data_IF_453721558125
#
_entry.id   IF_453721558125
#
_cell.length_a   1.000
_cell.length_b   1.000
_cell.length_c   1.000
_cell.angle_alpha   90.00
_cell.angle_beta   90.00
_cell.angle_gamma   90.00
#
_symmetry.space_group_name_H-M   'P 1'
#
loop_
_entity.id
_entity.type
_entity.pdbx_description
1 polymer ?
#
# COMPACT_ATOMS: atom_id res chain seq x y z
N UNK A 1 -26.13 32.71 57.57
CA UNK A 1 -24.50 33.55 57.38
C UNK A 1 -23.63 32.05 57.88
N UNK A 2 -23.69 31.77 58.72
CA UNK A 2 -22.80 30.72 59.02
C UNK A 2 -22.61 29.25 58.27
N UNK A 3 -23.79 28.79 57.64
CA UNK A 3 -23.62 27.68 56.84
C UNK A 3 -22.89 28.18 55.79
N UNK A 4 -22.99 29.40 54.99
CA UNK A 4 -22.51 29.01 53.75
C UNK A 4 -20.77 29.67 53.79
N UNK A 5 -20.41 29.81 54.58
CA UNK A 5 -19.10 30.08 55.07
C UNK A 5 -18.43 28.91 55.40
N UNK A 6 -19.37 28.11 56.49
CA UNK A 6 -18.63 26.81 56.74
C UNK A 6 -18.67 25.74 55.22
N UNK A 7 -19.32 25.63 54.12
CA UNK A 7 -19.79 24.96 52.91
C UNK A 7 -18.72 25.99 51.92
N UNK A 8 -18.06 27.05 51.91
CA UNK A 8 -17.00 27.66 51.44
C UNK A 8 -15.86 27.48 51.97
N UNK A 9 -15.44 27.35 52.74
CA UNK A 9 -13.92 26.65 53.27
C UNK A 9 -14.16 25.42 53.23
N UNK A 10 -14.96 24.37 53.39
CA UNK A 10 -15.06 23.00 53.13
C UNK A 10 -14.57 22.64 51.98
N UNK A 11 -15.16 23.51 50.50
CA UNK A 11 -14.99 23.65 49.59
C UNK A 11 -13.62 23.34 48.94
N UNK A 12 -13.31 24.95 49.54
CA UNK A 12 -12.02 25.22 48.98
C UNK A 12 -10.78 24.20 49.88
N UNK A 13 -10.89 23.55 50.93
CA UNK A 13 -9.96 22.72 51.41
C UNK A 13 -10.32 21.26 50.91
N UNK A 14 -11.12 20.87 50.59
CA UNK A 14 -11.66 19.66 49.37
C UNK A 14 -10.67 19.72 47.85
N UNK A 15 -10.70 21.04 47.29
CA UNK A 15 -10.00 21.61 45.95
C UNK A 15 -8.63 21.76 46.78
N UNK A 16 -8.07 21.73 46.94
CA UNK A 16 -6.74 22.50 48.00
C UNK A 16 -6.20 20.32 48.24
N UNK A 17 -7.03 20.03 48.58
CA UNK A 17 -6.47 18.61 48.90
C UNK A 17 -6.50 17.73 47.72
N UNK A 18 -7.40 17.86 46.25
CA UNK A 18 -7.36 17.43 44.51
C UNK A 18 -6.90 18.09 44.32
N UNK A 19 -6.19 19.61 44.83
CA UNK A 19 -4.67 20.14 43.82
C UNK A 19 -3.56 19.46 44.31
N UNK A 20 -3.32 19.20 45.44
CA UNK A 20 -2.31 18.12 46.11
C UNK A 20 -1.84 17.23 45.62
N UNK A 21 -3.34 16.50 45.81
CA UNK A 21 -2.85 14.70 45.25
C UNK A 21 -2.42 15.09 43.57
N UNK A 22 -3.11 15.60 42.46
CA UNK A 22 -3.12 15.94 41.66
C UNK A 22 -1.77 16.65 41.03
N UNK A 23 -0.76 16.95 41.77
CA UNK A 23 0.37 17.65 41.28
C UNK A 23 1.40 16.42 42.35
N UNK A 24 1.40 15.79 43.01
CA UNK A 24 1.83 14.71 43.56
C UNK A 24 2.21 13.28 42.45
N UNK A 25 0.67 13.68 42.39
CA UNK A 25 0.67 12.19 41.15
C UNK A 25 1.61 12.79 40.10
N UNK A 26 1.13 13.61 39.23
CA UNK A 26 2.08 14.19 38.08
C UNK A 26 3.44 14.38 38.66
N UNK A 27 4.33 15.35 39.65
CA UNK A 27 5.11 15.03 40.01
C UNK A 27 6.17 13.18 39.97
N UNK A 28 5.28 12.40 39.98
CA UNK A 28 5.47 11.12 39.97
C UNK A 28 5.88 10.51 38.76
N UNK A 29 4.96 10.97 37.74
CA UNK A 29 5.28 10.53 36.60
C UNK A 29 5.99 11.01 35.77
N UNK A 30 6.32 12.31 36.40
CA UNK A 30 7.77 13.29 35.39
C UNK A 30 8.75 12.53 35.70
N UNK A 31 8.57 11.96 37.46
CA UNK A 31 10.04 11.72 37.78
C UNK A 31 10.28 10.73 37.08
N UNK A 32 9.56 9.39 36.28
CA UNK A 32 9.33 8.12 35.81
C UNK A 32 9.91 8.19 34.91
N UNK A 33 9.59 9.70 34.15
CA UNK A 33 9.69 10.05 32.44
C UNK A 33 10.93 10.30 32.79
N UNK A 34 11.68 10.89 33.18
CA UNK A 34 12.75 11.84 33.29
C UNK A 34 14.05 10.70 33.51
N UNK A 35 13.62 9.27 34.67
CA UNK A 35 14.15 8.33 34.60
C UNK A 35 14.41 7.22 33.04
N UNK A 36 13.44 8.07 32.44
CA UNK A 36 13.36 6.53 30.93
C UNK A 36 14.53 7.29 30.30
N UNK A 37 15.40 8.52 30.34
CA UNK A 37 16.10 8.94 29.68
C UNK A 37 17.12 8.53 29.69
N UNK A 38 17.59 7.73 30.47
CA UNK A 38 18.92 6.72 30.42
C UNK A 38 18.76 5.73 29.40
N UNK A 39 17.14 4.86 28.85
CA UNK A 39 16.78 3.75 28.43
C UNK A 39 16.93 4.28 26.49
N UNK A 40 17.16 5.76 26.60
CA UNK A 40 16.90 6.49 24.86
C UNK A 40 16.00 5.89 24.02
N UNK A 41 15.93 5.38 22.81
CA UNK A 41 14.62 5.08 22.36
C UNK A 41 13.95 4.18 22.49
N UNK A 42 14.18 2.82 23.87
CA UNK A 42 14.15 1.45 24.12
C UNK A 42 12.88 2.54 25.28
N UNK A 43 13.38 3.32 25.62
CA UNK A 43 12.54 4.14 26.95
C UNK A 43 10.86 4.80 25.77
N UNK A 44 11.03 5.01 24.77
CA UNK A 44 9.72 5.45 24.49
C UNK A 44 8.52 4.59 24.57
N UNK A 45 8.12 3.23 24.41
CA UNK A 45 7.06 2.97 24.54
C UNK A 45 6.54 2.66 26.35
N UNK A 46 7.51 2.99 27.20
CA UNK A 46 7.59 2.97 28.40
C UNK A 46 6.94 4.89 28.73
N UNK A 47 7.57 5.57 28.18
CA UNK A 47 6.69 6.74 27.94
C UNK A 47 5.57 6.86 27.83
N UNK A 48 5.05 6.45 26.61
CA UNK A 48 3.75 6.12 26.43
C UNK A 48 2.79 5.99 27.23
N UNK A 49 2.80 5.00 28.00
CA UNK A 49 2.20 4.53 28.93
C UNK A 49 2.01 5.21 29.72
N UNK A 50 3.08 6.13 30.50
CA UNK A 50 3.11 7.35 31.51
C UNK A 50 2.50 8.64 30.93
N UNK A 51 2.32 8.64 29.84
CA UNK A 51 1.06 9.63 28.76
C UNK A 51 0.17 8.99 29.10
N UNK A 52 -0.50 8.04 29.25
CA UNK A 52 -1.69 7.59 29.17
C UNK A 52 -2.15 7.89 30.79
N UNK A 53 -1.07 7.19 31.97
CA UNK A 53 -1.55 8.06 32.97
C UNK A 53 -1.51 9.25 33.39
N UNK A 54 -0.77 9.78 32.95
CA UNK A 54 -1.12 11.43 32.79
C UNK A 54 -2.48 12.14 32.21
N UNK A 55 -2.70 11.10 31.46
CA UNK A 55 -4.41 11.76 30.86
C UNK A 55 -5.82 11.37 32.25
N UNK A 56 -5.12 10.15 32.75
CA UNK A 56 -5.88 9.81 33.62
C UNK A 56 -5.91 10.57 35.28
N UNK A 57 -4.67 11.38 35.07
CA UNK A 57 -4.30 12.15 36.58
C UNK A 57 -5.33 13.08 36.92
N UNK A 58 -5.74 13.01 37.70
CA UNK A 58 -6.57 14.17 38.55
C UNK A 58 -5.77 15.87 38.09
N UNK A 59 -6.50 16.81 37.80
CA UNK A 59 -5.91 18.00 37.37
C UNK A 59 -5.88 19.10 38.26
N UNK A 60 -4.72 19.91 38.13
CA UNK A 60 -4.39 20.73 38.78
C UNK A 60 -5.14 22.42 38.47
N UNK A 61 -4.42 23.46 38.97
CA UNK A 61 -4.88 24.47 38.66
C UNK A 61 -4.32 24.71 37.06
N UNK A 62 -4.74 25.37 36.29
CA UNK A 62 -4.26 25.53 35.01
C UNK A 62 -2.08 26.17 35.11
N UNK A 63 -2.43 27.23 35.55
CA UNK A 63 -1.05 27.52 35.76
C UNK A 63 0.02 26.48 36.52
N UNK A 64 -0.15 25.87 37.29
CA UNK A 64 0.54 24.31 37.62
C UNK A 64 0.28 23.61 36.66
N UNK A 65 -0.65 23.03 36.50
CA UNK A 65 -0.82 21.92 35.04
C UNK A 65 0.34 22.31 33.87
N UNK A 66 0.23 23.11 33.32
CA UNK A 66 0.80 23.89 32.73
C UNK A 66 2.34 23.68 32.51
N UNK A 67 3.01 24.00 34.10
CA UNK A 67 4.18 23.96 33.85
C UNK A 67 4.84 22.04 34.60
N UNK A 68 4.09 21.20 35.11
CA UNK A 68 3.95 20.16 35.04
C UNK A 68 4.20 19.55 34.00
N UNK A 69 3.13 19.82 33.01
CA UNK A 69 2.91 19.15 31.64
C UNK A 69 4.17 19.39 30.95
N UNK A 70 4.97 20.72 30.93
CA UNK A 70 6.32 21.57 29.91
C UNK A 70 7.43 20.41 30.55
N UNK A 71 7.84 19.93 32.14
CA UNK A 71 8.50 19.22 32.54
C UNK A 71 8.32 17.55 31.79
N UNK A 72 7.37 17.23 32.11
CA UNK A 72 7.01 16.37 31.49
C UNK A 72 7.06 15.87 29.70
N UNK A 73 6.76 16.66 29.26
CA UNK A 73 6.82 17.12 27.83
C UNK A 73 9.09 16.90 27.01
N UNK A 74 9.64 17.74 28.25
CA UNK A 74 10.61 18.15 28.07
C UNK A 74 11.39 16.23 28.47
N UNK A 75 10.70 15.48 28.98
CA UNK A 75 11.49 14.38 29.38
C UNK A 75 11.46 13.55 28.29
N UNK A 76 10.29 13.56 27.94
CA UNK A 76 9.62 12.56 26.21
C UNK A 76 10.61 13.51 24.70
N UNK A 77 10.77 14.66 24.97
CA UNK A 77 11.51 15.19 23.69
C UNK A 77 13.07 14.97 23.87
N UNK A 78 13.38 14.52 24.83
CA UNK A 78 14.91 13.92 25.41
C UNK A 78 14.55 12.52 24.20
N UNK A 79 13.95 11.41 24.78
CA UNK A 79 13.51 10.31 23.84
C UNK A 79 13.42 10.50 22.60
N UNK A 80 12.75 11.06 22.04
CA UNK A 80 12.19 11.62 21.01
C UNK A 80 13.24 12.17 19.96
N UNK A 81 14.34 13.38 20.47
CA UNK A 81 15.43 13.23 19.67
C UNK A 81 16.31 12.26 19.55
N UNK A 82 16.58 11.49 20.69
CA UNK A 82 17.40 10.38 20.72
C UNK A 82 16.95 9.48 19.26
N UNK A 83 15.76 9.14 19.42
CA UNK A 83 15.11 8.88 18.36
C UNK A 83 15.44 9.40 16.91
N UNK A 84 15.27 10.25 16.65
CA UNK A 84 15.32 11.35 15.44
C UNK A 84 17.22 11.44 14.65
N UNK A 85 18.14 11.21 16.04
CA UNK A 85 19.09 11.14 15.83
C UNK A 85 19.51 9.67 15.26
N UNK A 86 19.09 8.92 15.75
CA UNK A 86 19.66 6.91 15.57
C UNK A 86 18.92 7.13 13.72
N UNK A 87 17.82 7.89 13.73
CA UNK A 87 17.11 7.63 12.23
C UNK A 87 17.54 8.71 11.41
N UNK A 88 18.25 9.39 12.07
CA UNK A 88 19.34 10.12 11.05
C UNK A 88 20.63 9.39 10.59
N UNK A 89 20.88 9.09 11.31
CA UNK A 89 22.66 7.98 11.62
C UNK A 89 22.05 6.72 10.19
N UNK A 90 21.25 6.40 10.63
CA UNK A 90 20.15 5.35 9.48
C UNK A 90 20.36 5.58 7.74
N UNK A 91 19.45 6.71 8.21
CA UNK A 91 19.33 7.41 7.00
C UNK A 91 20.50 7.51 6.01
N UNK A 92 21.79 8.32 7.02
CA UNK A 92 22.72 8.65 6.10
C UNK A 92 23.68 7.83 5.36
N UNK A 93 23.75 6.15 6.71
CA UNK A 93 24.13 5.12 6.50
C UNK A 93 23.75 4.27 5.20
N UNK A 94 22.86 4.58 4.64
CA UNK A 94 21.36 4.37 3.52
C UNK A 94 21.17 4.73 2.35
N UNK A 95 22.17 6.34 2.40
CA UNK A 95 22.35 7.08 0.91
C UNK A 95 23.09 6.00 0.20
N UNK A 96 24.01 5.48 0.55
CA UNK A 96 25.01 4.71 -0.99
C UNK A 96 24.10 3.39 -1.53
N UNK A 97 22.74 2.75 -0.56
CA UNK A 97 22.33 2.55 -0.60
C UNK A 97 21.19 2.45 -1.98
N UNK A 98 20.44 3.70 -1.71
CA UNK A 98 19.96 4.44 -2.65
C UNK A 98 20.53 5.14 -3.77
N UNK A 99 21.36 5.46 -3.89
CA UNK A 99 22.19 5.75 -5.14
C UNK A 99 22.51 4.25 -6.13
N UNK A 100 22.93 3.44 -5.64
CA UNK A 100 22.81 2.04 -5.85
C UNK A 100 21.37 1.57 -6.75
N UNK A 101 20.29 1.99 -5.74
CA UNK A 101 19.00 1.43 -6.39
C UNK A 101 18.42 2.62 -7.08
N UNK A 102 18.70 3.31 -7.17
CA UNK A 102 18.44 4.46 -8.62
C UNK A 102 18.77 4.07 -9.56
N UNK A 103 20.23 3.68 -9.76
CA UNK A 103 21.33 3.55 -10.52
C UNK A 103 20.53 1.88 -11.41
N UNK A 104 20.40 1.26 -10.43
CA UNK A 104 19.55 -0.12 -11.00
C UNK A 104 18.66 0.22 -11.44
N UNK A 105 17.81 1.12 -10.63
CA UNK A 105 15.97 1.24 -11.20
C UNK A 105 16.26 1.99 -13.03
N UNK A 106 17.37 3.10 -13.01
CA UNK A 106 18.04 2.89 -14.67
C UNK A 106 18.44 2.31 -15.49
N UNK A 107 19.37 1.26 -15.13
CA UNK A 107 19.77 0.20 -15.97
C UNK A 107 18.19 -0.72 -16.07
N UNK A 108 17.24 -0.58 -15.64
CA UNK A 108 16.77 -1.56 -15.68
C UNK A 108 14.60 -1.06 -16.49
N UNK A 109 15.16 0.05 -16.91
CA UNK A 109 14.32 1.33 -17.46
C UNK A 109 13.33 0.66 -18.41
N UNK A 110 14.39 -0.86 -19.26
CA UNK A 110 13.61 -1.03 -20.60
C UNK A 110 12.86 -2.11 -20.13
N UNK A 111 12.04 -2.49 -19.17
CA UNK A 111 11.16 -3.00 -18.96
C UNK A 111 9.83 -2.49 -18.88
N UNK A 112 9.58 -0.97 -19.12
CA UNK A 112 8.42 -0.81 -19.50
C UNK A 112 8.63 -0.58 -21.29
N UNK A 113 9.39 -0.71 -21.93
CA UNK A 113 9.52 -0.98 -23.14
C UNK A 113 9.36 -2.16 -24.14
N UNK A 114 9.40 -3.00 -23.00
CA UNK A 114 9.75 -4.20 -23.58
C UNK A 114 7.94 -4.93 -23.68
N UNK A 115 7.12 -5.52 -25.00
CA UNK A 115 5.71 -5.53 -25.66
C UNK A 115 6.02 -7.85 -25.24
N UNK A 116 6.96 -8.05 -25.39
CA UNK A 116 6.86 -9.44 -24.92
C UNK A 116 7.14 -10.16 -23.33
N UNK A 117 6.03 -10.88 -23.20
CA UNK A 117 5.63 -11.05 -22.44
C UNK A 117 7.05 -11.53 -21.66
N UNK A 118 7.19 -12.60 -21.80
CA UNK A 118 8.46 -13.60 -21.35
C UNK A 118 9.53 -12.94 -21.35
N UNK A 119 9.95 -12.26 -21.98
CA UNK A 119 11.20 -11.34 -21.60
C UNK A 119 11.31 -10.29 -20.50
N UNK A 120 9.74 -9.46 -20.57
CA UNK A 120 9.68 -8.69 -19.44
C UNK A 120 9.59 -9.65 -18.29
N UNK A 121 8.92 -10.16 -18.25
CA UNK A 121 9.05 -10.89 -16.84
C UNK A 121 10.15 -11.81 -16.10
N UNK A 122 11.28 -12.15 -17.53
CA UNK A 122 12.72 -12.36 -17.11
C UNK A 122 13.52 -11.64 -16.82
N UNK A 123 12.92 -10.36 -17.26
CA UNK A 123 13.68 -8.89 -17.02
C UNK A 123 13.67 -8.31 -15.72
N UNK A 124 12.52 -8.54 -15.16
CA UNK A 124 11.98 -7.88 -13.73
C UNK A 124 12.03 -9.11 -12.81
N UNK A 125 12.49 -10.30 -13.20
CA UNK A 125 12.98 -11.32 -12.07
C UNK A 125 14.31 -11.10 -11.49
N UNK A 126 14.67 -10.42 -13.13
CA UNK A 126 16.46 -10.15 -12.41
C UNK A 126 16.86 -8.98 -11.53
N UNK A 127 15.95 -7.45 -12.53
CA UNK A 127 15.77 -7.05 -11.44
C UNK A 127 15.37 -7.02 -10.00
N UNK A 128 14.61 -7.91 -9.49
CA UNK A 128 13.93 -8.16 -8.22
C UNK A 128 15.00 -8.40 -7.62
N UNK A 129 15.90 -9.40 -7.97
CA UNK A 129 16.87 -10.20 -7.43
C UNK A 129 18.07 -9.40 -7.08
N UNK A 130 18.63 -8.42 -7.94
CA UNK A 130 19.81 -7.41 -7.70
C UNK A 130 18.92 -6.86 -6.48
N UNK A 131 17.76 -6.26 -7.11
CA UNK A 131 17.25 -4.97 -6.22
C UNK A 131 17.03 -5.15 -4.19
N UNK A 132 16.87 -6.91 -3.99
CA UNK A 132 16.93 -7.55 -2.87
C UNK A 132 18.04 -7.94 -2.20
N UNK A 133 19.51 -8.02 -3.02
CA UNK A 133 20.52 -7.74 -2.75
C UNK A 133 21.36 -6.69 -2.09
N UNK A 134 20.17 -5.25 -2.29
CA UNK A 134 20.87 -4.02 -1.85
C UNK A 134 20.08 -3.89 -0.39
N UNK A 135 20.27 -2.58 0.32
CA UNK A 135 20.24 -3.07 2.03
C UNK A 135 19.20 -1.59 1.43
N UNK A 136 18.61 -1.66 2.51
CA UNK A 136 17.18 -0.85 3.27
C UNK A 136 17.98 1.13 2.25
N UNK A 137 17.09 1.25 1.85
CA UNK A 137 17.42 3.24 1.74
C UNK A 137 16.38 3.78 2.58
N UNK A 138 16.86 5.36 2.42
CA UNK A 138 16.30 6.42 3.32
C UNK A 138 14.88 6.36 4.06
N UNK A 139 14.21 6.71 4.85
CA UNK A 139 12.95 6.17 4.82
C UNK A 139 12.17 7.96 3.90
N UNK A 140 12.79 8.59 3.68
CA UNK A 140 12.18 9.46 2.78
C UNK A 140 12.03 9.48 1.41
N UNK A 141 13.00 8.26 0.86
CA UNK A 141 13.05 7.89 -0.45
C UNK A 141 12.63 6.61 -0.91
N UNK A 142 11.71 5.70 0.65
CA UNK A 142 11.46 4.68 0.59
C UNK A 142 10.51 4.74 -0.87
N UNK A 143 9.65 5.56 -0.17
CA UNK A 143 8.26 5.78 -1.72
C UNK A 143 8.47 6.03 -2.73
N UNK A 144 9.42 6.52 -2.92
CA UNK A 144 9.44 7.42 -4.41
C UNK A 144 9.96 6.12 -5.46
N UNK A 145 11.07 5.34 -4.72
CA UNK A 145 11.69 4.09 -4.84
C UNK A 145 10.59 2.90 -5.31
N UNK A 146 10.06 2.41 -4.42
CA UNK A 146 9.00 1.63 -4.28
C UNK A 146 7.27 1.62 -5.53
N UNK A 147 7.08 3.29 -5.52
CA UNK A 147 6.57 3.77 -6.93
C UNK A 147 7.26 3.21 -8.16
N UNK A 148 8.77 3.76 -8.40
CA UNK A 148 9.34 3.19 -9.35
C UNK A 148 9.13 1.85 -9.53
N UNK A 149 9.50 0.82 -8.82
CA UNK A 149 9.48 -0.82 -8.76
C UNK A 149 8.06 -0.95 -9.26
N UNK A 150 6.80 -0.85 -8.56
CA UNK A 150 5.73 -1.31 -8.84
C UNK A 150 5.25 -0.59 -10.30
N UNK A 151 5.96 0.19 -10.75
CA UNK A 151 5.19 0.68 -12.38
C UNK A 151 6.28 -0.59 -13.50
N UNK A 152 7.20 -1.08 -12.65
CA UNK A 152 7.42 -2.14 -13.74
C UNK A 152 6.72 -3.41 -13.61
N UNK A 153 6.37 -3.27 -11.70
CA UNK A 153 5.37 -4.16 -11.73
C UNK A 153 4.54 -4.35 -12.24
N UNK A 154 3.67 -3.53 -12.75
CA UNK A 154 2.34 -3.18 -12.97
C UNK A 154 2.51 -3.42 -14.86
N UNK A 155 3.70 -2.71 -15.40
CA UNK A 155 3.57 -2.89 -16.67
C UNK A 155 3.55 -4.78 -17.14
N UNK A 156 4.40 -5.86 -16.41
CA UNK A 156 4.88 -6.89 -17.09
C UNK A 156 2.92 -7.66 -16.35
N UNK A 157 2.66 -7.24 -15.63
CA UNK A 157 1.66 -7.59 -15.02
C UNK A 157 0.68 -7.78 -16.11
N UNK A 158 0.50 -6.37 -16.31
CA UNK A 158 -0.76 -6.14 -17.81
C UNK A 158 -0.62 -7.14 -19.09
N UNK A 159 0.38 -7.25 -19.41
CA UNK A 159 1.32 -7.76 -20.47
C UNK A 159 0.88 -9.71 -20.20
N UNK A 160 1.18 -10.15 -19.01
CA UNK A 160 0.55 -11.45 -18.76
C UNK A 160 -0.89 -11.21 -18.38
N UNK A 161 -1.59 -10.07 -18.60
CA UNK A 161 -3.19 -10.06 -18.21
C UNK A 161 -3.30 -10.02 -19.56
N UNK A 162 -3.33 -9.45 -20.83
CA UNK A 162 -3.73 -9.11 -21.71
C UNK A 162 -3.27 -10.44 -22.82
N UNK A 163 -1.87 -11.40 -22.24
CA UNK A 163 -1.62 -12.30 -22.68
C UNK A 163 -2.47 -13.84 -22.14
N UNK A 164 -3.22 -13.26 -21.05
CA UNK A 164 -4.09 -14.75 -20.32
C UNK A 164 -5.52 -14.72 -21.23
N UNK A 165 -5.93 -12.89 -21.30
CA UNK A 165 -7.13 -12.57 -21.88
C UNK A 165 -7.43 -13.41 -23.26
N UNK A 166 -6.25 -13.14 -24.11
CA UNK A 166 -5.83 -13.34 -25.44
C UNK A 166 -6.13 -14.98 -25.66
N UNK A 167 -5.16 -15.74 -24.55
CA UNK A 167 -5.12 -17.52 -24.63
C UNK A 167 -6.56 -17.89 -23.46
N UNK A 168 -7.23 -17.24 -23.32
CA UNK A 168 -8.48 -17.63 -22.44
C UNK A 168 -9.19 -19.10 -22.85
N UNK A 169 -9.01 -20.06 -22.57
CA UNK A 169 -9.44 -21.29 -22.69
C UNK A 169 -11.13 -22.03 -22.98
N UNK A 170 -11.85 -20.58 -22.68
CA UNK A 170 -13.59 -20.43 -22.97
C UNK A 170 -13.69 -19.60 -23.71
N UNK A 171 -12.65 -18.68 -24.16
CA UNK A 171 -13.30 -17.52 -25.21
C UNK A 171 -12.14 -18.69 -26.52
N UNK A 172 -11.19 -19.42 -26.63
CA UNK A 172 -10.94 -20.42 -27.26
C UNK A 172 -11.82 -21.21 -27.94
N UNK A 173 -12.20 -21.95 -27.10
CA UNK A 173 -13.18 -22.87 -26.87
C UNK A 173 -14.62 -22.81 -27.65
N UNK A 174 -15.01 -21.52 -27.01
CA UNK A 174 -16.69 -20.65 -28.08
C UNK A 174 -15.96 -20.80 -29.55
N UNK A 175 -14.72 -19.40 -29.58
CA UNK A 175 -14.65 -19.64 -30.70
C UNK A 175 -14.68 -20.49 -31.93
N UNK A 176 -13.75 -21.40 -31.46
CA UNK A 176 -13.53 -23.05 -32.20
C UNK A 176 -15.15 -23.67 -32.11
N UNK A 177 -15.93 -23.74 -31.11
CA UNK A 177 -17.20 -24.32 -31.06
C UNK A 177 -18.47 -23.70 -32.31
N UNK A 178 -18.01 -22.31 -32.13
CA UNK A 178 -18.81 -21.38 -33.17
C UNK A 178 -18.52 -21.74 -34.71
N UNK A 179 -16.73 -21.60 -34.75
CA UNK A 179 -16.11 -22.36 -36.33
C UNK A 179 -16.97 -23.60 -36.71
N UNK A 180 -16.86 -24.20 -36.11
CA UNK A 180 -17.14 -25.65 -35.86
C UNK A 180 -18.63 -25.81 -36.61
N UNK A 181 -19.82 -24.66 -35.97
CA UNK A 181 -21.32 -24.74 -36.19
C UNK A 181 -21.27 -23.85 -37.71
N UNK A 182 -20.36 -23.35 -37.62
CA UNK A 182 -20.18 -22.31 -39.27
C UNK A 182 -20.29 -23.23 -40.35
N UNK A 183 -18.76 -24.14 -40.00
CA UNK A 183 -18.21 -25.22 -41.12
C UNK A 183 -19.54 -26.58 -41.59
N UNK A 184 -20.61 -26.36 -40.37
CA UNK A 184 -21.16 -27.75 -40.26
C UNK A 184 -22.73 -27.04 -41.16
N UNK A 185 -22.85 -25.58 -41.04
CA UNK A 185 -23.70 -24.79 -41.97
C UNK A 185 -23.08 -24.78 -43.48
N UNK A 186 -21.97 -24.72 -43.73
CA UNK A 186 -21.88 -24.47 -45.41
C UNK A 186 -21.82 -25.99 -46.05
N UNK A 187 -21.09 -26.80 -45.06
CA UNK A 187 -21.57 -28.16 -45.28
C UNK A 187 -22.96 -28.82 -46.19
N UNK A 188 -23.61 -28.55 -45.29
CA UNK A 188 -25.16 -28.58 -45.59
C UNK A 188 -25.91 -27.84 -46.42
N UNK A 189 -25.36 -26.61 -46.61
CA UNK A 189 -25.54 -25.82 -47.92
C UNK A 189 -25.30 -26.36 -49.15
N UNK A 190 -23.66 -26.84 -49.02
CA UNK A 190 -23.27 -26.95 -50.08
C UNK A 190 -23.87 -28.51 -50.99
N UNK A 191 -24.52 -29.09 -49.30
CA UNK A 191 -25.08 -31.11 -49.69
C UNK A 191 -26.33 -30.47 -50.22
N UNK A 192 -26.99 -28.96 -50.27
CA UNK A 192 -28.41 -28.73 -51.02
C UNK A 192 -28.16 -28.34 -51.95
N UNK A 193 -27.44 -27.25 -52.44
CA UNK A 193 -26.51 -26.82 -53.95
C UNK A 193 -26.37 -27.70 -54.81
N UNK A 194 -26.25 -29.14 -54.25
CA UNK A 194 -25.80 -29.94 -55.26
C UNK A 194 -27.35 -30.59 -55.61
N UNK A 195 -27.88 -30.26 -54.76
CA UNK A 195 -29.37 -31.12 -55.09
C UNK A 195 -30.68 -30.29 -55.72
N UNK A 196 -30.04 -29.17 -55.68
CA UNK A 196 -31.00 -27.84 -55.99
C UNK A 196 -30.80 -27.36 -57.52
N UNK A 197 -32.06 -26.78 -58.35
CA UNK A 197 -31.86 -26.22 -59.54
C UNK A 197 -32.64 -24.83 -59.39
N UNK A 198 -32.06 -23.48 -60.63
CA UNK A 198 -32.71 -22.83 -61.14
C UNK A 198 -32.30 -21.58 -60.02
N UNK A 199 -33.83 -20.59 -59.68
CA UNK A 199 -33.39 -19.72 -58.77
C UNK A 199 -33.39 -20.36 -56.95
N UNK A 200 -33.49 -21.58 -57.00
CA UNK A 200 -33.02 -21.81 -55.57
C UNK A 200 -31.52 -22.37 -55.19
N UNK A 201 -31.35 -22.48 -56.40
CA UNK A 201 -29.54 -22.53 -56.47
C UNK A 201 -29.02 -21.64 -56.21
N UNK A 202 -29.13 -20.51 -57.07
CA UNK A 202 -28.53 -19.11 -56.62
C UNK A 202 -28.73 -18.43 -55.54
N UNK A 203 -29.85 -18.77 -54.81
CA UNK A 203 -30.15 -18.12 -53.53
C UNK A 203 -29.69 -19.07 -52.06
N UNK A 204 -29.26 -20.26 -52.39
CA UNK A 204 -28.26 -21.07 -51.74
C UNK A 204 -26.39 -20.75 -51.86
N UNK A 205 -26.20 -20.71 -53.09
CA UNK A 205 -24.71 -20.36 -53.26
C UNK A 205 -25.08 -18.55 -52.70
N UNK A 206 -25.93 -17.39 -52.89
CA UNK A 206 -25.75 -16.46 -51.80
C UNK A 206 -24.93 -16.67 -50.57
N UNK A 207 -26.47 -17.51 -49.68
CA UNK A 207 -26.07 -18.07 -48.51
C UNK A 207 -24.93 -18.32 -48.06
N UNK A 208 -24.05 -19.65 -49.00
CA UNK A 208 -22.87 -20.05 -48.80
C UNK A 208 -22.24 -19.06 -48.94
N UNK A 209 -21.81 -17.83 -50.03
CA UNK A 209 -21.06 -16.95 -49.46
C UNK A 209 -20.81 -15.85 -48.49
N UNK A 210 -22.31 -15.87 -47.89
CA UNK A 210 -22.77 -14.93 -46.63
C UNK A 210 -22.14 -15.42 -45.15
N UNK A 211 -21.98 -17.21 -45.66
CA UNK A 211 -21.20 -17.65 -44.08
C UNK A 211 -20.18 -18.01 -44.08
N UNK A 212 -19.36 -17.89 -45.60
CA UNK A 212 -18.54 -18.15 -45.66
C UNK A 212 -17.62 -16.83 -45.51
N UNK A 213 -18.05 -15.48 -45.71
CA UNK A 213 -17.43 -14.23 -45.27
C UNK A 213 -17.86 -13.71 -43.88
N UNK A 214 -18.80 -14.70 -43.03
CA UNK A 214 -18.63 -14.62 -41.62
C UNK A 214 -17.84 -15.47 -40.82
N UNK A 215 -17.29 -16.49 -41.52
CA UNK A 215 -16.50 -17.44 -41.05
C UNK A 215 -14.92 -16.88 -41.41
N UNK A 216 -14.46 -15.72 -42.12
CA UNK A 216 -13.49 -15.45 -42.26
C UNK A 216 -13.48 -14.01 -41.15
N UNK A 217 -14.69 -13.66 -40.49
CA UNK A 217 -14.98 -12.56 -40.04
C UNK A 217 -14.40 -13.10 -38.55
N UNK A 218 -14.44 -14.04 -38.26
CA UNK A 218 -14.62 -15.06 -36.92
C UNK A 218 -13.36 -15.91 -36.39
N UNK A 219 -12.81 -15.63 -37.97
CA UNK A 219 -10.94 -16.56 -37.59
C UNK A 219 -9.98 -15.26 -37.85
N UNK A 220 -10.18 -14.55 -37.85
CA UNK A 220 -9.33 -13.20 -37.95
C UNK A 220 -9.02 -12.62 -36.60
#
# INVERSE_FOLDING_TARGET
RASLEKARRAYFHELDGKSKEAKTAKRDLISKAEALASQGTAGIAAYRKLLDQWKLAPRASRSVEDTLWASFKAAGDVLYSAKAELDKVEDAANEEHLVAKQALITEFADILTLNERDAASARLRAFHQKFSALGPVPKKSMRSVDDLVKKYDTHVKKLEEDFWVKNDPEKKARSESMATQIYDAIAKIEAKIAKADGGKKAELEAELEAKKAWLAVIGA
#
